data_IF_849375184237
#
_entry.id   IF_849375184237
#
_cell.length_a   1.000
_cell.length_b   1.000
_cell.length_c   1.000
_cell.angle_alpha   90.00
_cell.angle_beta   90.00
_cell.angle_gamma   90.00
#
_symmetry.space_group_name_H-M   'P 1'
#
loop_
_entity.id
_entity.type
_entity.pdbx_description
1 polymer ?
#
# COMPACT_ATOMS: atom_id res chain seq x y z
N UNK A 1 -1.75 19.40 24.24
CA UNK A 1 -3.43 19.05 24.28
C UNK A 1 -3.80 17.27 23.96
N UNK A 2 -4.52 16.66 24.91
CA UNK A 2 -4.93 15.82 24.85
C UNK A 2 -6.17 15.40 24.26
N UNK A 3 -5.77 14.74 22.72
CA UNK A 3 -7.61 15.02 21.84
C UNK A 3 -8.17 13.99 22.26
N UNK A 4 -7.99 12.83 22.96
CA UNK A 4 -8.99 11.99 23.37
C UNK A 4 -9.22 11.74 25.08
N UNK A 5 -9.92 11.78 25.37
CA UNK A 5 -10.58 11.90 26.74
C UNK A 5 -11.67 10.98 26.78
N UNK A 6 -11.80 9.51 26.45
CA UNK A 6 -13.01 8.63 26.29
C UNK A 6 -11.93 7.58 25.68
N UNK A 7 -12.02 6.34 26.84
CA UNK A 7 -11.26 5.40 26.03
C UNK A 7 -12.39 3.98 25.91
N UNK A 8 -13.37 4.40 25.22
CA UNK A 8 -14.33 3.51 24.78
C UNK A 8 -14.08 2.94 23.43
N UNK A 9 -13.90 1.69 22.51
CA UNK A 9 -14.24 1.25 21.22
C UNK A 9 -15.19 1.58 20.88
N UNK A 10 -15.25 2.55 19.13
CA UNK A 10 -15.86 2.62 18.77
C UNK A 10 -16.57 1.79 17.55
N UNK A 11 -17.42 1.59 17.38
CA UNK A 11 -17.80 0.25 16.31
C UNK A 11 -17.55 1.04 15.08
N UNK A 12 -16.85 0.77 13.80
CA UNK A 12 -16.92 2.00 12.75
C UNK A 12 -16.72 0.64 12.13
N UNK A 13 -16.56 0.97 10.23
CA UNK A 13 -15.91 0.27 9.08
C UNK A 13 -14.79 1.08 8.79
N UNK A 14 -13.62 -0.14 8.37
CA UNK A 14 -12.21 0.17 7.49
C UNK A 14 -12.50 0.03 5.72
N UNK A 15 -11.96 0.86 5.81
CA UNK A 15 -11.77 0.50 3.76
C UNK A 15 -10.07 0.65 3.42
N UNK A 16 -9.87 -0.17 2.54
CA UNK A 16 -8.79 -0.20 1.82
C UNK A 16 -8.42 1.04 1.32
N UNK A 17 -7.20 1.58 1.26
CA UNK A 17 -6.68 2.62 0.24
C UNK A 17 -5.27 2.26 -0.72
N UNK A 18 -6.07 2.35 -2.00
CA UNK A 18 -5.49 1.58 -3.09
C UNK A 18 -4.85 2.45 -4.01
N UNK A 19 -3.45 2.48 -4.18
CA UNK A 19 -2.87 2.80 -5.37
C UNK A 19 -3.04 2.43 -6.15
N UNK A 20 -3.54 3.14 -7.71
CA UNK A 20 -3.87 2.80 -8.90
C UNK A 20 -3.02 3.63 -9.78
N UNK A 21 -3.10 3.24 -11.47
CA UNK A 21 -2.45 3.65 -12.59
C UNK A 21 -3.81 3.39 -13.59
N UNK A 22 -3.45 4.15 -14.20
CA UNK A 22 -3.98 3.77 -15.92
C UNK A 22 -3.37 2.86 -16.18
N UNK A 23 -4.25 1.35 -16.93
CA UNK A 23 -3.63 0.42 -17.61
C UNK A 23 -3.04 0.36 -19.11
N UNK A 24 -2.70 2.12 -19.26
CA UNK A 24 -1.59 1.71 -20.41
C UNK A 24 -0.19 2.36 -19.75
N UNK A 25 -0.06 2.23 -18.74
CA UNK A 25 1.13 3.24 -18.28
C UNK A 25 1.82 1.54 -18.55
N UNK A 26 3.39 2.37 -19.25
CA UNK A 26 4.73 1.81 -19.08
C UNK A 26 4.67 0.64 -18.14
N UNK A 27 4.82 -0.57 -18.62
CA UNK A 27 4.72 -2.00 -17.53
C UNK A 27 6.39 -1.72 -16.77
N UNK A 28 7.33 -0.80 -17.71
CA UNK A 28 8.68 -0.77 -16.75
C UNK A 28 8.62 0.29 -15.58
N UNK A 29 7.86 1.05 -15.71
CA UNK A 29 7.16 2.30 -14.75
C UNK A 29 6.73 1.50 -13.69
N UNK A 30 5.08 0.83 -13.91
CA UNK A 30 4.51 0.25 -12.86
C UNK A 30 5.10 -1.29 -12.61
N UNK A 31 6.48 -1.57 -13.06
CA UNK A 31 7.29 -2.28 -11.92
C UNK A 31 7.96 -1.91 -11.14
N UNK A 32 9.12 -0.64 -11.51
CA UNK A 32 9.90 -0.01 -10.92
C UNK A 32 9.09 0.61 -9.51
N UNK A 33 7.66 1.37 -9.55
CA UNK A 33 7.25 1.63 -8.63
C UNK A 33 7.09 0.93 -7.01
N UNK A 34 6.11 -0.97 -8.12
CA UNK A 34 5.97 -1.81 -7.22
C UNK A 34 7.57 -1.87 -6.54
N UNK A 35 8.65 -2.23 -7.10
CA UNK A 35 10.07 -2.34 -6.47
C UNK A 35 10.34 -1.16 -5.33
N UNK A 36 10.05 -0.53 -5.76
CA UNK A 36 10.17 1.19 -4.91
C UNK A 36 9.43 0.56 -3.45
N UNK A 37 7.65 0.63 -3.86
CA UNK A 37 7.14 0.56 -2.21
C UNK A 37 7.22 -0.76 -1.84
N UNK A 38 7.60 -1.84 -1.86
CA UNK A 38 8.06 -3.02 -1.26
C UNK A 38 9.58 -3.32 -0.91
N UNK A 39 9.89 -2.63 -1.59
CA UNK A 39 11.75 -2.51 -0.68
C UNK A 39 11.95 -1.41 -0.12
N UNK A 40 11.51 -0.16 -0.01
CA UNK A 40 11.27 0.98 0.50
C UNK A 40 10.48 1.49 1.40
N UNK A 41 9.14 0.97 1.65
CA UNK A 41 7.91 1.22 2.48
C UNK A 41 8.56 1.81 3.70
N UNK A 42 9.72 1.41 4.26
CA UNK A 42 9.98 2.32 5.61
C UNK A 42 10.42 3.65 5.51
N UNK A 43 11.21 3.68 4.34
CA UNK A 43 11.76 5.27 4.09
C UNK A 43 10.31 6.00 3.33
N UNK A 44 9.13 5.79 3.53
CA UNK A 44 8.10 6.53 2.68
C UNK A 44 7.07 6.56 3.39
N UNK A 45 7.15 6.30 4.72
CA UNK A 45 6.70 6.36 5.62
C UNK A 45 6.97 7.00 6.92
N UNK A 46 6.29 8.25 7.31
CA UNK A 46 6.69 9.36 8.57
C UNK A 46 6.75 9.02 9.57
N UNK A 47 7.68 9.26 10.13
CA UNK A 47 8.11 8.80 11.94
C UNK A 47 6.82 8.73 13.04
N UNK A 48 5.55 9.82 12.02
CA UNK A 48 4.80 10.16 12.60
C UNK A 48 3.55 9.99 12.30
N UNK A 49 3.41 9.14 11.37
CA UNK A 49 2.11 8.80 10.87
C UNK A 49 1.18 7.73 11.72
N UNK A 50 0.49 8.87 12.72
CA UNK A 50 -0.40 8.62 13.76
C UNK A 50 -1.56 8.36 12.58
N UNK A 51 -2.20 6.86 12.72
CA UNK A 51 -2.88 7.04 11.86
C UNK A 51 -3.08 6.00 10.39
N UNK A 52 -2.22 6.13 9.36
CA UNK A 52 -1.98 5.58 8.29
C UNK A 52 -1.63 4.45 8.89
N UNK A 53 -2.07 3.13 8.85
CA UNK A 53 -2.17 1.73 9.09
C UNK A 53 -1.02 1.53 7.83
N UNK A 54 -0.01 1.14 8.32
CA UNK A 54 1.26 0.52 7.69
C UNK A 54 1.74 0.20 6.47
N UNK A 55 2.15 0.08 5.11
CA UNK A 55 2.30 0.20 4.03
C UNK A 55 2.91 -1.41 4.40
N UNK A 56 2.10 -2.49 4.48
CA UNK A 56 2.28 -4.02 4.93
C UNK A 56 2.47 -4.63 3.33
N UNK A 57 4.66 -4.87 3.14
CA UNK A 57 4.18 -5.66 2.58
C UNK A 57 2.95 -6.74 1.61
N UNK A 58 2.67 -7.64 2.83
CA UNK A 58 1.28 -8.63 2.50
C UNK A 58 0.26 -7.82 1.88
N UNK A 59 -0.27 -7.01 2.36
CA UNK A 59 -1.56 -6.22 1.72
C UNK A 59 -1.20 -5.66 0.70
N UNK A 60 0.48 -5.19 0.28
CA UNK A 60 0.56 -4.27 -0.98
C UNK A 60 -0.22 -5.17 -2.53
N UNK A 61 0.01 -6.08 -2.19
CA UNK A 61 -0.44 -6.93 -2.75
C UNK A 61 -2.19 -7.30 -3.72
N UNK A 62 -2.96 -6.59 -2.31
CA UNK A 62 -4.44 -7.03 -2.27
C UNK A 62 -4.76 -5.90 -2.95
N UNK A 63 -5.18 -5.75 -4.10
CA UNK A 63 -6.24 -4.67 -4.47
C UNK A 63 -7.94 -4.63 -4.65
N UNK A 64 -8.12 -6.01 -4.32
CA UNK A 64 -9.29 -6.29 -4.24
C UNK A 64 -10.12 -6.96 -5.52
N UNK A 65 -10.91 -6.45 -6.20
CA UNK A 65 -11.53 -6.29 -7.67
C UNK A 65 -10.68 -5.63 -8.21
N UNK A 66 -9.79 -4.41 -7.96
CA UNK A 66 -9.44 -4.40 -8.95
C UNK A 66 -7.55 -5.08 -9.63
N UNK A 67 -7.56 -5.45 -11.11
CA UNK A 67 -6.40 -5.98 -11.28
C UNK A 67 -5.24 -5.24 -11.26
N UNK A 68 -4.02 -6.18 -10.45
CA UNK A 68 -2.87 -5.19 -11.01
C UNK A 68 -2.22 -5.51 -12.31
N UNK A 69 -1.43 -4.13 -12.50
CA UNK A 69 -0.59 -3.83 -13.94
C UNK A 69 -0.19 -5.07 -13.73
N UNK A 70 0.47 -5.50 -15.14
CA UNK A 70 0.94 -6.39 -15.42
C UNK A 70 2.65 -6.34 -14.83
N UNK A 71 3.26 -4.77 -15.15
CA UNK A 71 4.48 -4.52 -14.56
C UNK A 71 4.79 -5.07 -13.19
N UNK A 72 3.52 -4.71 -12.35
CA UNK A 72 3.61 -4.63 -11.23
C UNK A 72 3.18 -6.59 -11.10
N UNK A 73 2.90 -7.21 -11.63
CA UNK A 73 2.73 -8.50 -11.13
C UNK A 73 3.93 -9.27 -11.69
N UNK A 74 4.85 -8.63 -12.57
CA UNK A 74 6.13 -9.40 -12.73
C UNK A 74 7.27 -8.80 -11.88
N UNK A 75 6.71 -7.79 -11.14
CA UNK A 75 7.37 -7.04 -9.86
C UNK A 75 7.54 -7.77 -9.24
N UNK A 76 6.32 -8.16 -8.60
CA UNK A 76 6.07 -9.24 -7.02
C UNK A 76 6.18 -10.47 -7.40
N UNK A 77 6.40 -11.46 -8.49
CA UNK A 77 6.61 -12.73 -9.04
C UNK A 77 8.27 -12.59 -8.97
N UNK A 78 8.81 -11.68 -9.23
CA UNK A 78 10.37 -11.60 -9.53
C UNK A 78 10.85 -11.57 -8.11
N UNK A 79 9.87 -10.81 -6.94
CA UNK A 79 10.43 -10.41 -5.51
C UNK A 79 10.24 -11.68 -4.33
N UNK A 80 9.50 -12.75 -5.05
CA UNK A 80 8.85 -14.28 -4.05
C UNK A 80 9.09 -15.01 -4.93
N UNK A 81 9.79 -15.15 -5.80
CA UNK A 81 9.52 -16.52 -6.65
C UNK A 81 11.69 -17.26 -6.06
#
# INVERSE_FOLDING_TARGET
>A
PRAYRAAGGVATVGVSNLLVCRPDLDPAVAGLLTRLLVLRAAALVPDRAVGAQFLDIRSLISTGATPLHPGAVTAYRALHG
#
